data_IF_877969091712
#
_entry.id   IF_877969091712
#
_cell.length_a   1.000
_cell.length_b   1.000
_cell.length_c   1.000
_cell.angle_alpha   90.00
_cell.angle_beta   90.00
_cell.angle_gamma   90.00
#
_symmetry.space_group_name_H-M   'P 1'
#
loop_
_entity.id
_entity.type
_entity.pdbx_description
1 polymer ?
#
# COMPACT_ATOMS: atom_id res chain seq x y z
N UNK A 1 -12.44 -20.84 0.09
CA UNK A 1 -10.93 -20.84 -0.02
C UNK A 1 -10.93 -19.77 1.26
N UNK A 2 -9.53 -19.60 1.79
CA UNK A 2 -9.40 -19.27 2.30
C UNK A 2 -9.42 -17.51 2.82
N UNK A 3 -9.94 -16.75 3.53
CA UNK A 3 -9.97 -15.15 3.51
C UNK A 3 -8.96 -14.87 3.20
N UNK A 4 -8.57 -13.65 1.74
CA UNK A 4 -7.03 -13.21 1.55
C UNK A 4 -6.85 -12.24 2.52
N UNK A 5 -5.44 -12.30 2.95
CA UNK A 5 -4.77 -11.17 3.76
C UNK A 5 -5.14 -10.58 3.25
N UNK A 6 -4.57 -8.78 3.98
CA UNK A 6 -4.78 -7.46 3.15
C UNK A 6 -2.86 -7.22 3.52
N UNK A 7 -2.26 -6.07 2.86
CA UNK A 7 -1.07 -5.82 2.98
C UNK A 7 -1.00 -4.56 2.54
N UNK A 8 -0.05 -3.76 4.03
CA UNK A 8 0.62 -2.61 3.97
C UNK A 8 2.11 -2.57 3.19
N UNK A 9 2.48 -2.00 2.31
CA UNK A 9 4.00 -2.26 2.22
C UNK A 9 3.69 -0.62 2.14
N UNK A 10 5.71 -0.79 2.75
CA UNK A 10 6.49 1.07 2.11
C UNK A 10 7.04 0.67 0.87
N UNK A 11 6.19 1.29 -0.12
CA UNK A 11 7.56 1.46 -1.30
C UNK A 11 8.63 2.90 -0.83
N UNK A 12 9.51 2.11 -1.71
CA UNK A 12 10.55 3.51 -1.85
C UNK A 12 10.71 4.27 -3.03
N UNK A 13 12.48 4.45 -3.24
CA UNK A 13 12.47 4.95 -4.76
C UNK A 13 11.86 4.11 -5.40
N UNK A 14 11.38 4.80 -6.35
CA UNK A 14 11.27 3.78 -7.82
C UNK A 14 12.36 3.01 -8.32
N UNK A 15 13.55 3.44 -8.07
CA UNK A 15 14.47 2.56 -8.29
C UNK A 15 14.43 1.08 -7.72
N UNK A 16 13.72 0.90 -6.69
CA UNK A 16 13.29 -0.26 -6.34
C UNK A 16 13.01 -1.16 -7.34
N UNK A 17 12.23 -0.65 -8.66
CA UNK A 17 12.02 -1.86 -9.34
C UNK A 17 13.07 -2.36 -10.22
N UNK A 18 14.51 -2.19 -10.01
CA UNK A 18 15.54 -2.32 -10.91
C UNK A 18 16.35 -3.20 -9.61
N UNK A 19 16.38 -3.12 -7.96
CA UNK A 19 16.83 -3.51 -7.44
C UNK A 19 16.93 -4.48 -6.81
N UNK A 20 17.54 -5.92 -6.45
CA UNK A 20 17.56 -6.72 -5.86
C UNK A 20 17.98 -6.98 -4.39
N UNK A 21 17.18 -6.76 -3.31
CA UNK A 21 17.55 -5.97 -2.29
C UNK A 21 16.87 -7.34 -1.21
N UNK A 22 17.40 -7.29 0.32
CA UNK A 22 16.60 -7.74 1.52
C UNK A 22 14.82 -7.29 1.06
N UNK A 23 14.42 -6.20 1.10
CA UNK A 23 13.42 -5.45 1.09
C UNK A 23 12.57 -6.24 -0.58
N UNK A 24 13.06 -6.03 -1.51
CA UNK A 24 12.40 -6.80 -2.46
C UNK A 24 12.40 -8.19 -2.52
N UNK A 25 13.90 -8.89 -2.64
CA UNK A 25 13.32 -10.17 -2.09
C UNK A 25 12.10 -10.69 -0.46
N UNK A 26 11.62 -9.77 -0.28
CA UNK A 26 10.69 -10.22 1.18
C UNK A 26 9.80 -9.80 0.34
N UNK A 27 9.67 -8.67 -0.61
CA UNK A 27 8.17 -8.66 -1.46
C UNK A 27 7.76 -10.16 -2.32
N UNK A 28 8.85 -10.66 -2.66
CA UNK A 28 8.93 -11.79 -3.69
C UNK A 28 8.27 -13.26 -2.40
N UNK A 29 9.06 -13.35 -1.74
CA UNK A 29 8.65 -14.16 -0.78
C UNK A 29 6.74 -14.05 -0.28
N UNK A 30 6.21 -12.87 0.07
CA UNK A 30 5.32 -12.32 0.53
C UNK A 30 3.99 -12.98 -0.47
N UNK A 31 4.39 -12.50 -1.71
CA UNK A 31 3.69 -12.75 -3.15
C UNK A 31 3.20 -14.19 -3.28
N UNK A 32 5.06 -15.40 -3.08
CA UNK A 32 4.79 -16.36 -3.24
C UNK A 32 3.92 -17.65 -1.60
N UNK A 33 4.18 -16.82 -0.53
CA UNK A 33 3.31 -17.40 0.52
C UNK A 33 1.94 -16.83 -0.08
N UNK A 34 1.86 -15.87 -0.28
CA UNK A 34 0.27 -15.44 -0.46
C UNK A 34 -0.46 -16.57 -1.43
N UNK A 35 0.05 -16.76 -2.69
CA UNK A 35 -0.05 -17.68 -3.82
C UNK A 35 -0.35 -19.32 -2.94
N UNK A 36 0.49 -19.92 -2.43
CA UNK A 36 0.52 -20.86 -1.44
C UNK A 36 -0.63 -21.36 -0.42
N UNK A 37 -0.62 -20.17 0.11
CA UNK A 37 -1.30 -20.79 1.18
C UNK A 37 -2.69 -19.94 1.37
N UNK A 38 -3.22 -19.12 0.18
CA UNK A 38 -4.13 -18.84 -0.26
C UNK A 38 -4.71 -18.71 -1.33
N UNK A 39 -4.18 -19.19 -2.26
CA UNK A 39 -4.11 -19.29 -3.39
C UNK A 39 -4.05 -18.07 -4.27
N UNK A 40 -4.31 -18.15 -5.89
CA UNK A 40 -3.90 -16.87 -6.80
C UNK A 40 -4.94 -15.67 -6.65
N UNK A 41 -4.68 -14.89 -5.93
CA UNK A 41 -6.12 -13.39 -5.74
C UNK A 41 -6.86 -13.39 -7.08
N UNK A 42 -7.77 -13.29 -7.53
CA UNK A 42 -8.75 -13.15 -8.38
C UNK A 42 -8.26 -11.68 -9.20
N UNK A 43 -8.28 -10.84 -8.08
CA UNK A 43 -7.78 -9.55 -8.17
C UNK A 43 -6.96 -8.90 -7.12
N UNK A 44 -6.28 -7.94 -7.36
CA UNK A 44 -5.82 -6.97 -6.31
C UNK A 44 -6.67 -5.57 -6.26
N UNK A 45 -7.39 -4.82 -4.97
CA UNK A 45 -7.53 -3.66 -4.95
C UNK A 45 -6.35 -2.83 -4.36
N UNK A 46 -6.00 -2.06 -4.95
CA UNK A 46 -4.54 -1.45 -5.04
C UNK A 46 -5.17 0.05 -4.44
N UNK A 47 -4.48 0.71 -3.25
CA UNK A 47 -4.66 1.91 -2.87
C UNK A 47 -3.37 2.44 -2.63
N UNK A 48 -2.89 3.59 -3.29
CA UNK A 48 -1.71 3.77 -4.02
C UNK A 48 -1.83 5.31 -3.52
N UNK A 49 -0.46 5.67 -2.35
CA UNK A 49 -0.14 7.68 -2.08
C UNK A 49 -0.56 8.30 -3.32
N UNK A 50 -0.09 7.53 -3.94
CA UNK A 50 0.39 8.25 -5.33
C UNK A 50 -1.67 8.81 -5.99
N UNK A 51 -2.12 8.16 -6.14
CA UNK A 51 -3.54 8.54 -6.68
C UNK A 51 -4.17 9.52 -5.49
N UNK A 52 -3.73 10.71 -5.21
CA UNK A 52 -3.96 11.26 -4.29
C UNK A 52 -5.41 12.43 -4.99
N UNK A 53 -6.93 11.95 -4.45
CA UNK A 53 -7.64 13.14 -5.37
C UNK A 53 -8.81 13.27 -4.73
N UNK A 54 -9.36 14.33 -5.51
CA UNK A 54 -10.27 15.19 -4.86
C UNK A 54 -11.58 14.47 -4.36
N UNK A 55 -11.92 13.06 -4.92
CA UNK A 55 -12.89 12.27 -4.64
C UNK A 55 -12.30 10.83 -4.47
N UNK A 56 -13.38 10.00 -4.20
CA UNK A 56 -12.80 8.63 -3.90
C UNK A 56 -13.28 7.92 -5.65
N UNK A 57 -12.25 7.23 -5.72
CA UNK A 57 -12.38 6.96 -7.51
C UNK A 57 -11.85 5.59 -7.84
N UNK A 58 -12.40 4.45 -8.42
CA UNK A 58 -12.27 3.38 -8.91
C UNK A 58 -12.07 3.23 -10.52
N UNK A 59 -11.06 2.76 -10.53
CA UNK A 59 -10.61 2.54 -12.02
C UNK A 59 -11.52 1.36 -12.31
N UNK A 60 -11.79 1.26 -13.87
CA UNK A 60 -12.96 0.40 -14.62
C UNK A 60 -12.15 -0.51 -15.38
N UNK A 61 -11.63 0.48 -15.92
CA UNK A 61 -10.91 0.18 -17.73
C UNK A 61 -10.12 -1.97 -17.60
N UNK A 62 -10.37 -2.48 -18.57
CA UNK A 62 -9.54 -3.20 -18.42
C UNK A 62 -8.03 -3.52 -18.83
N UNK A 63 -7.49 -2.64 -19.51
CA UNK A 63 -6.42 -2.50 -19.91
C UNK A 63 -5.99 -1.28 -19.11
N UNK A 64 -5.82 -0.92 -17.73
CA UNK A 64 -5.29 -0.06 -17.38
C UNK A 64 -3.93 0.16 -17.51
N UNK A 65 -3.54 2.17 -18.07
CA UNK A 65 -2.21 2.35 -18.63
C UNK A 65 -1.08 2.32 -17.15
N UNK A 66 0.01 1.83 -17.41
CA UNK A 66 1.15 1.93 -16.16
C UNK A 66 1.50 3.61 -16.21
N UNK A 67 1.63 4.22 -15.18
CA UNK A 67 1.97 5.72 -14.88
C UNK A 67 3.50 5.72 -14.14
N UNK A 68 4.29 6.10 -14.92
CA UNK A 68 5.60 6.45 -14.24
C UNK A 68 5.57 8.07 -14.16
N UNK A 69 4.86 8.03 -13.17
CA UNK A 69 4.51 10.00 -12.26
C UNK A 69 5.88 9.74 -11.13
N UNK A 70 7.29 9.84 -11.88
CA UNK A 70 8.47 9.79 -11.29
C UNK A 70 9.34 10.64 -12.19
N UNK A 71 10.55 11.27 -12.32
CA UNK A 71 11.07 12.11 -13.14
C UNK A 71 12.85 11.87 -12.96
N UNK A 72 13.74 12.14 -13.71
CA UNK A 72 14.98 12.59 -14.02
C UNK A 72 15.78 10.85 -12.68
N UNK A 73 15.27 10.31 -13.24
CA UNK A 73 15.77 8.48 -12.97
C UNK A 73 16.61 7.76 -14.43
N UNK A 74 17.34 7.14 -14.35
CA UNK A 74 17.87 6.32 -15.43
C UNK A 74 16.67 5.54 -16.51
N UNK A 75 17.48 5.87 -17.49
CA UNK A 75 15.98 5.13 -18.82
C UNK A 75 15.77 3.59 -18.81
N UNK A 76 16.54 2.92 -18.01
CA UNK A 76 16.36 1.45 -17.84
C UNK A 76 14.83 1.07 -16.55
N UNK A 77 14.65 2.88 -15.99
CA UNK A 77 13.55 2.48 -15.00
C UNK A 77 11.84 2.63 -16.40
N UNK A 78 12.31 3.06 -17.13
CA UNK A 78 11.08 4.07 -17.50
C UNK A 78 10.56 3.04 -18.64
N UNK A 79 11.63 1.51 -18.73
CA UNK A 79 11.60 0.79 -19.86
C UNK A 79 11.06 -0.89 -18.99
N UNK A 80 10.80 -0.56 -17.61
CA UNK A 80 9.91 -1.80 -17.00
C UNK A 80 8.86 -1.39 -17.80
N UNK A 81 8.45 -2.45 -17.64
CA UNK A 81 6.39 -2.80 -18.05
C UNK A 81 6.24 -3.73 -16.82
N UNK A 82 4.75 -3.08 -16.66
CA UNK A 82 4.08 -4.19 -15.78
C UNK A 82 2.29 -4.39 -15.94
N UNK A 83 2.52 -5.44 -17.07
CA UNK A 83 1.02 -5.18 -17.73
C UNK A 83 0.14 -5.55 -17.51
N UNK A 84 -0.42 -5.89 -16.04
CA UNK A 84 -1.52 -6.25 -15.43
C UNK A 84 -2.63 -5.52 -16.18
N UNK A 85 -3.73 -6.31 -15.86
CA UNK A 85 -5.14 -6.25 -16.77
C UNK A 85 -5.79 -5.82 -15.24
N UNK A 86 -6.86 -4.92 -15.83
CA UNK A 86 -8.07 -4.66 -14.79
C UNK A 86 -9.06 -5.59 -14.90
N UNK A 87 -9.81 -5.67 -13.47
CA UNK A 87 -11.13 -6.37 -13.52
C UNK A 87 -12.52 -5.63 -12.87
N UNK A 88 -13.24 -6.02 -13.96
CA UNK A 88 -14.73 -5.60 -14.06
C UNK A 88 -15.54 -5.80 -13.18
N UNK A 89 -15.15 -7.06 -12.24
CA UNK A 89 -15.92 -7.61 -11.03
C UNK A 89 -15.48 -6.95 -9.99
N UNK A 90 -13.97 -6.61 -9.75
CA UNK A 90 -13.90 -6.09 -8.55
C UNK A 90 -14.11 -4.59 -8.68
N UNK A 91 -13.94 -3.89 -9.50
CA UNK A 91 -14.87 -2.56 -9.67
C UNK A 91 -16.55 -2.43 -9.12
N UNK A 92 -17.17 -3.24 -9.78
CA UNK A 92 -18.58 -3.51 -9.38
C UNK A 92 -18.78 -3.66 -7.85
N UNK A 93 -17.77 -4.63 -7.28
CA UNK A 93 -18.04 -4.96 -5.88
C UNK A 93 -17.32 -3.85 -4.89
N UNK A 94 -15.99 -3.43 -5.44
CA UNK A 94 -15.99 -1.84 -4.98
C UNK A 94 -17.56 -1.15 -4.84
N UNK A 95 -18.29 -0.58 -5.62
CA UNK A 95 -19.17 0.18 -6.16
C UNK A 95 -20.19 -0.30 -5.22
N UNK A 96 -20.66 -1.56 -5.23
CA UNK A 96 -21.45 -1.96 -4.33
C UNK A 96 -21.54 -1.54 -3.03
N UNK A 97 -20.37 -1.90 -2.73
CA UNK A 97 -19.92 -1.56 -0.91
C UNK A 97 -20.05 -0.28 -0.71
N UNK A 98 -19.51 0.69 -1.71
CA UNK A 98 -18.89 2.16 -1.43
C UNK A 98 -20.30 3.13 -1.55
N UNK A 99 -21.07 2.44 -2.85
CA UNK A 99 -22.59 3.15 -2.98
C UNK A 99 -22.24 4.75 -3.95
N UNK A 100 -23.18 5.28 -3.60
CA UNK A 100 -22.17 6.91 -3.87
C UNK A 100 -21.22 7.27 -3.32
N UNK A 101 -20.73 6.85 -2.28
CA UNK A 101 -19.51 7.72 -2.25
C UNK A 101 -18.12 6.99 -3.06
N UNK A 102 -18.39 6.48 -4.16
CA UNK A 102 -17.46 6.41 -4.97
C UNK A 102 -18.04 6.27 -6.49
N UNK A 103 -16.89 7.07 -7.12
CA UNK A 103 -17.18 7.05 -9.23
C UNK A 103 -16.30 6.62 -9.61
N UNK A 104 -16.59 6.01 -10.83
CA UNK A 104 -15.43 5.54 -11.81
C UNK A 104 -14.62 6.83 -12.61
N UNK A 105 -13.30 6.50 -12.68
CA UNK A 105 -12.65 7.47 -12.98
C UNK A 105 -10.97 6.57 -14.20
N UNK A 106 -10.66 6.53 -14.69
CA UNK A 106 -9.99 5.81 -16.02
C UNK A 106 -8.50 6.89 -16.48
N UNK A 107 -8.67 7.98 -15.69
CA UNK A 107 -7.51 9.04 -16.18
C UNK A 107 -6.35 8.92 -15.84
N UNK A 108 -6.40 7.91 -14.43
CA UNK A 108 -5.30 7.07 -13.48
C UNK A 108 -4.66 6.13 -14.15
N UNK A 109 -3.72 5.81 -13.56
CA UNK A 109 -3.24 4.33 -14.10
C UNK A 109 -2.40 3.79 -12.59
N UNK A 110 -1.70 2.39 -13.39
CA UNK A 110 -1.24 1.98 -12.23
C UNK A 110 0.40 2.72 -12.08
N UNK A 111 0.49 3.19 -10.82
CA UNK A 111 1.33 4.58 -10.92
C UNK A 111 2.64 3.61 -10.38
N UNK A 112 3.44 4.22 -9.78
CA UNK A 112 4.81 3.71 -9.37
C UNK A 112 5.22 2.76 -7.78
N UNK A 113 4.30 3.61 -7.23
CA UNK A 113 3.90 2.79 -6.20
C UNK A 113 3.52 1.55 -5.75
N UNK A 114 2.85 1.50 -6.55
CA UNK A 114 2.33 -0.21 -6.96
C UNK A 114 3.36 -1.03 -7.91
N UNK A 115 3.24 -0.34 -8.98
CA UNK A 115 3.95 -1.39 -10.33
C UNK A 115 5.54 -1.91 -9.74
N UNK A 116 6.07 -0.83 -8.99
CA UNK A 116 7.62 -0.97 -8.45
C UNK A 116 7.78 -2.10 -7.14
N UNK A 117 6.89 -2.64 -6.62
CA UNK A 117 6.47 -3.38 -5.62
C UNK A 117 5.70 -5.00 -6.35
N UNK A 118 5.00 -4.80 -7.44
CA UNK A 118 4.57 -5.97 -8.29
C UNK A 118 5.10 -6.82 -9.23
N UNK A 119 6.18 -6.02 -9.69
CA UNK A 119 7.15 -6.89 -10.08
C UNK A 119 8.03 -7.90 -9.52
N UNK A 120 8.25 -7.50 -8.18
CA UNK A 120 8.71 -8.36 -7.29
C UNK A 120 7.79 -9.30 -7.02
N UNK A 121 6.43 -8.63 -6.02
CA UNK A 121 5.49 -9.97 -5.28
C UNK A 121 5.22 -10.52 -6.28
N UNK A 122 5.15 -10.53 -7.77
CA UNK A 122 3.77 -10.86 -8.51
C UNK A 122 4.61 -10.84 -9.90
N UNK A 123 5.55 -11.17 -10.37
CA UNK A 123 6.64 -10.71 -12.06
C UNK A 123 6.03 -11.40 -12.90
N UNK A 124 5.06 -12.04 -12.69
CA UNK A 124 4.28 -12.73 -14.30
C UNK A 124 3.37 -11.55 -14.69
N UNK A 125 2.64 -10.83 -13.95
CA UNK A 125 1.42 -9.57 -13.69
C UNK A 125 0.65 -10.49 -14.32
N UNK A 126 -0.05 -11.54 -13.80
CA UNK A 126 -1.16 -12.30 -14.15
C UNK A 126 -2.05 -12.40 -13.03
N UNK A 127 -2.15 -11.28 -12.30
CA UNK A 127 -3.26 -10.55 -11.40
C UNK A 127 -4.00 -9.73 -11.84
N UNK A 128 -4.89 -9.25 -11.88
CA UNK A 128 -5.52 -7.94 -12.08
C UNK A 128 -5.14 -7.04 -11.41
N UNK A 129 -4.94 -5.39 -11.59
CA UNK A 129 -5.54 -5.07 -10.82
C UNK A 129 -6.18 -3.97 -10.97
N UNK A 130 -6.75 -3.26 -10.04
CA UNK A 130 -7.83 -1.88 -10.09
C UNK A 130 -7.24 -0.95 -9.29
N UNK A 131 -7.12 -0.26 -9.15
CA UNK A 131 -6.71 1.22 -8.17
C UNK A 131 -7.97 1.84 -7.52
N UNK A 132 -7.89 1.87 -6.72
CA UNK A 132 -8.97 2.85 -5.65
C UNK A 132 -7.98 4.37 -4.88
N UNK A 133 -8.31 5.34 -4.96
CA UNK A 133 -8.07 6.56 -5.33
C UNK A 133 -8.07 6.52 -3.07
N UNK A 134 -7.05 7.79 -2.51
CA UNK A 134 -7.23 8.07 -1.92
C UNK A 134 -8.00 9.38 -2.04
N UNK A 135 -8.93 9.77 -0.76
CA UNK A 135 -9.70 11.03 -1.15
C UNK A 135 -9.04 12.12 0.01
N UNK A 136 -8.76 12.90 -0.15
CA UNK A 136 -7.92 13.98 0.29
C UNK A 136 -8.77 15.04 1.39
N UNK A 137 -9.77 14.55 1.00
CA UNK A 137 -11.21 15.74 1.89
C UNK A 137 -11.62 14.26 3.14
N UNK A 138 -11.37 13.20 2.68
CA UNK A 138 -11.58 12.50 4.33
C UNK A 138 -10.18 12.75 5.33
N UNK A 139 -11.33 12.48 6.60
CA UNK A 139 -10.33 12.72 7.48
C UNK A 139 -9.70 10.98 7.95
N UNK A 140 -8.63 10.98 8.75
CA UNK A 140 -7.96 9.52 8.71
C UNK A 140 -8.99 8.45 9.56
N UNK A 141 -9.83 9.08 10.26
CA UNK A 141 -11.21 8.20 10.89
C UNK A 141 -12.11 7.60 9.77
N UNK A 142 -12.39 8.74 8.89
CA UNK A 142 -13.93 8.18 7.71
C UNK A 142 -12.73 7.47 6.71
N UNK A 143 -11.19 7.74 6.38
CA UNK A 143 -10.53 6.47 5.27
C UNK A 143 -10.49 5.45 6.14
N UNK A 144 -10.23 5.18 7.22
CA UNK A 144 -10.95 3.76 8.22
C UNK A 144 -11.95 3.12 7.74
N UNK A 145 -12.99 4.31 8.28
CA UNK A 145 -14.18 3.55 7.62
C UNK A 145 -14.51 3.14 6.60
N UNK A 146 -14.16 4.20 5.64
CA UNK A 146 -13.77 3.38 4.29
C UNK A 146 -13.31 2.20 3.86
N UNK A 147 -12.47 1.81 4.80
CA UNK A 147 -11.28 0.57 4.78
C UNK A 147 -12.25 -0.46 5.00
N UNK A 148 -13.12 -0.21 6.50
CA UNK A 148 -13.91 -1.05 7.05
C UNK A 148 -14.75 -1.54 6.06
N UNK A 149 -15.71 -1.08 5.03
CA UNK A 149 -16.31 -1.58 4.09
C UNK A 149 -16.13 -2.15 3.05
N UNK A 150 -14.64 -1.91 3.01
CA UNK A 150 -14.10 -2.96 1.85
C UNK A 150 -13.63 -4.14 2.30
N UNK A 151 -13.52 -4.58 3.66
CA UNK A 151 -13.10 -6.19 4.28
C UNK A 151 -13.91 -7.40 3.65
N UNK A 152 -15.00 -7.19 3.10
CA UNK A 152 -15.83 -8.30 2.41
C UNK A 152 -15.07 -9.09 1.24
N UNK A 153 -14.75 -7.79 0.38
CA UNK A 153 -13.69 -8.16 -0.41
C UNK A 153 -12.99 -9.39 -0.64
N UNK A 154 -12.14 -9.47 0.64
CA UNK A 154 -11.37 -10.55 1.37
C UNK A 154 -11.90 -12.42 1.30
N UNK A 155 -12.59 -12.30 1.23
CA UNK A 155 -14.09 -13.02 1.63
C UNK A 155 -14.29 -13.90 0.05
N UNK A 156 -14.30 -13.17 -1.26
CA UNK A 156 -14.64 -13.12 -2.16
C UNK A 156 -12.93 -13.54 -3.18
N UNK A 157 -12.18 -13.56 -1.98
CA UNK A 157 -10.58 -14.16 -3.13
C UNK A 157 -9.97 -12.92 -3.28
N UNK A 158 -10.80 -11.55 -3.13
CA UNK A 158 -9.52 -10.57 -3.72
C UNK A 158 -8.55 -9.77 -2.61
N UNK A 159 -7.34 -9.70 -3.24
CA UNK A 159 -6.19 -9.22 -2.20
C UNK A 159 -6.33 -7.69 -1.95
N UNK A 160 -6.51 -6.94 -0.79
CA UNK A 160 -6.43 -5.80 -0.40
C UNK A 160 -5.37 -5.28 0.12
N UNK A 161 -4.88 -3.85 -1.00
CA UNK A 161 -3.21 -3.65 -0.99
C UNK A 161 -3.01 -2.47 -1.02
N UNK A 162 -2.80 -1.50 0.37
CA UNK A 162 -1.90 0.00 0.17
C UNK A 162 -0.67 -0.08 0.09
N UNK A 163 -0.18 1.20 -0.49
CA UNK A 163 1.17 0.98 -1.03
C UNK A 163 1.57 2.82 -0.54
N UNK A 164 2.53 2.76 0.50
CA UNK A 164 2.23 4.22 0.93
C UNK A 164 4.11 3.87 2.02
N UNK A 165 4.29 4.80 3.09
CA UNK A 165 4.94 4.95 3.96
C UNK A 165 4.73 5.65 5.11
N UNK A 166 5.16 4.91 6.31
CA UNK A 166 4.80 5.71 7.39
C UNK A 166 5.34 6.70 7.65
N UNK A 167 6.74 6.95 7.09
CA UNK A 167 7.32 7.62 7.25
C UNK A 167 7.89 8.21 5.93
N UNK A 168 7.37 9.43 5.00
CA UNK A 168 8.10 9.95 4.09
C UNK A 168 7.81 11.88 3.77
N UNK A 169 9.61 11.89 4.12
CA UNK A 169 9.73 13.08 4.00
C UNK A 169 11.01 13.55 2.62
N UNK A 170 10.50 13.76 1.83
CA UNK A 170 11.56 14.51 0.89
C UNK A 170 12.28 15.45 0.67
N UNK A 171 12.08 16.13 2.04
CA UNK A 171 12.44 17.85 2.54
C UNK A 171 13.71 17.25 2.92
N UNK A 172 13.47 16.39 3.85
CA UNK A 172 14.64 15.77 4.64
C UNK A 172 15.72 14.44 4.49
N UNK A 173 15.77 14.18 3.29
CA UNK A 173 16.39 13.26 2.61
C UNK A 173 17.91 13.65 3.05
N UNK A 174 18.13 12.79 3.30
CA UNK A 174 20.08 12.55 3.60
C UNK A 174 20.58 11.68 3.06
N UNK A 175 21.45 11.88 1.69
CA UNK A 175 21.62 11.26 0.87
C UNK A 175 22.63 9.96 1.15
N UNK A 176 23.54 10.47 1.88
CA UNK A 176 24.48 9.59 2.83
C UNK A 176 24.17 8.99 3.27
N UNK A 177 22.90 8.99 4.35
CA UNK A 177 22.31 7.99 5.51
C UNK A 177 21.59 6.83 5.15
N UNK A 178 22.18 6.09 4.60
CA UNK A 178 21.19 4.23 4.53
C UNK A 178 20.38 4.38 5.77
N UNK A 179 20.17 4.61 6.55
CA UNK A 179 19.24 4.61 8.00
C UNK A 179 18.12 5.66 7.99
N UNK A 180 17.42 5.66 8.87
CA UNK A 180 16.48 6.35 9.43
C UNK A 180 17.01 7.39 10.59
N UNK A 181 16.59 8.88 10.41
CA UNK A 181 17.05 9.34 11.49
C UNK A 181 16.25 9.15 13.09
N UNK A 182 16.44 9.94 14.02
CA UNK A 182 16.25 9.29 15.31
C UNK A 182 14.49 9.64 14.70
N UNK A 183 14.01 10.86 14.78
CA UNK A 183 12.82 11.07 14.82
C UNK A 183 12.00 10.62 13.40
N UNK A 184 12.66 9.33 12.16
CA UNK A 184 11.94 8.60 11.57
C UNK A 184 12.01 7.34 12.10
N UNK A 185 12.88 6.95 13.16
CA UNK A 185 12.57 5.87 14.13
C UNK A 185 11.95 5.50 15.01
N UNK A 186 11.97 6.73 15.53
CA UNK A 186 10.69 7.18 16.75
C UNK A 186 9.26 7.18 16.49
N UNK A 187 8.51 7.94 15.50
CA UNK A 187 7.85 7.75 14.41
C UNK A 187 6.97 6.04 14.33
N UNK A 188 8.07 5.83 13.58
CA UNK A 188 8.11 4.23 12.77
C UNK A 188 7.59 3.40 13.56
N UNK A 189 8.69 3.40 15.04
CA UNK A 189 8.01 2.81 16.00
C UNK A 189 7.05 2.76 16.73
N UNK A 190 6.75 3.86 16.89
CA UNK A 190 4.85 4.11 17.54
C UNK A 190 4.14 3.88 16.39
N UNK A 191 4.38 4.08 14.77
CA UNK A 191 2.61 3.21 14.51
C UNK A 191 3.01 1.82 14.57
N UNK A 192 3.89 1.35 14.21
CA UNK A 192 4.45 -0.21 13.93
C UNK A 192 3.71 -0.88 15.50
N UNK A 193 3.94 -0.29 16.47
CA UNK A 193 3.66 -0.38 17.76
C UNK A 193 1.82 -0.42 18.08
N UNK A 194 1.08 0.25 17.48
CA UNK A 194 -0.26 0.66 17.39
C UNK A 194 -1.00 -0.40 16.50
N UNK A 195 0.28 -0.80 15.37
CA UNK A 195 -0.68 -1.37 14.71
C UNK A 195 -0.71 -2.78 14.87
N UNK A 196 0.25 -3.32 15.46
CA UNK A 196 0.78 -4.40 15.93
C UNK A 196 -0.52 -4.93 17.73
N UNK A 197 -0.57 -3.41 18.24
CA UNK A 197 -1.64 -3.85 19.33
C UNK A 197 -3.16 -3.83 18.57
N UNK A 198 -3.47 -3.06 17.27
CA UNK A 198 -4.61 -2.71 17.21
C UNK A 198 -5.32 -1.53 17.51
N UNK A 199 -4.23 -0.72 18.06
CA UNK A 199 -4.19 1.11 18.43
C UNK A 199 -5.16 1.49 17.88
N UNK A 200 -6.41 1.85 16.89
CA UNK A 200 -7.00 2.43 15.92
C UNK A 200 -6.75 4.12 16.67
N UNK A 201 -7.14 4.15 17.36
CA UNK A 201 -6.86 5.65 18.20
C UNK A 201 -5.52 6.31 17.63
N UNK A 202 -4.55 5.40 18.15
CA UNK A 202 -3.53 6.19 17.92
C UNK A 202 -3.19 6.50 16.26
N UNK A 203 -3.38 4.96 15.68
CA UNK A 203 -2.85 5.45 14.02
C UNK A 203 -4.05 6.41 13.25
N UNK A 204 -5.07 6.55 13.55
CA UNK A 204 -5.79 7.70 13.10
C UNK A 204 -5.28 9.40 14.01
N UNK A 205 -5.16 9.63 14.66
CA UNK A 205 -4.81 10.50 15.55
C UNK A 205 -3.30 10.36 15.45
N UNK A 206 -2.53 10.13 14.69
CA UNK A 206 -0.99 9.99 14.11
C UNK A 206 -0.45 11.54 14.69
N UNK A 207 -1.41 12.82 14.18
CA UNK A 207 -0.68 14.00 14.15
C UNK A 207 -0.38 14.43 15.59
N UNK A 208 -1.03 13.59 17.12
CA UNK A 208 -0.34 13.77 18.27
C UNK A 208 0.63 13.61 18.47
N UNK A 209 1.31 12.80 18.11
CA UNK A 209 3.02 12.10 17.54
C UNK A 209 4.10 13.72 17.62
N UNK A 210 4.76 14.09 18.25
CA UNK A 210 5.79 14.79 18.17
C UNK A 210 6.29 14.92 17.33
N UNK A 211 6.54 13.65 16.72
CA UNK A 211 7.05 13.85 15.26
C UNK A 211 6.31 13.26 13.70
N UNK A 212 5.47 13.90 14.25
CA UNK A 212 4.45 13.55 13.05
C UNK A 212 4.53 14.23 11.79
N UNK A 213 4.84 15.64 11.99
CA UNK A 213 5.01 16.85 11.08
C UNK A 213 6.58 16.48 10.99
N UNK A 214 6.93 16.17 10.98
CA UNK A 214 8.66 15.61 10.57
C UNK A 214 8.75 14.35 9.34
N UNK A 215 7.65 13.04 10.16
CA UNK A 215 7.45 11.90 9.08
C UNK A 215 6.60 11.68 8.29
N UNK A 216 5.47 12.50 8.52
CA UNK A 216 4.35 12.70 7.81
C UNK A 216 3.84 13.92 7.22
N UNK A 217 4.67 14.98 6.81
CA UNK A 217 4.28 16.37 6.58
C UNK A 217 3.38 16.46 6.03
N UNK A 218 2.93 15.54 4.73
CA UNK A 218 1.55 15.78 4.37
C UNK A 218 1.21 14.40 4.23
N UNK A 219 -0.31 14.13 4.07
CA UNK A 219 -1.00 12.38 4.87
C UNK A 219 -0.95 11.35 3.90
N UNK A 220 -0.74 11.82 2.23
CA UNK A 220 -1.24 11.13 1.42
C UNK A 220 -0.08 10.10 1.29
N UNK A 221 0.88 9.78 1.75
CA UNK A 221 2.11 8.64 2.01
C UNK A 221 1.40 8.01 2.96
N UNK A 222 1.38 8.15 4.36
CA UNK A 222 0.46 7.60 5.37
C UNK A 222 -0.77 7.01 5.50
N UNK A 223 -1.87 7.56 4.36
CA UNK A 223 -3.37 7.49 4.71
C UNK A 223 -3.54 5.80 4.10
N UNK A 224 -2.80 5.25 3.21
CA UNK A 224 -3.00 3.57 2.41
C UNK A 224 -2.94 2.85 3.81
N UNK A 225 -2.07 3.17 4.45
CA UNK A 225 -2.18 2.32 6.42
C UNK A 225 -3.14 2.54 6.60
N UNK A 226 -4.17 3.62 6.80
CA UNK A 226 -5.37 3.81 7.84
C UNK A 226 -6.48 2.95 6.74
N UNK A 227 -6.30 3.09 5.61
CA UNK A 227 -7.62 2.62 4.57
C UNK A 227 -7.50 0.70 4.83
N UNK A 228 -5.95 0.32 4.74
CA UNK A 228 -5.52 -0.95 5.08
C UNK A 228 -5.53 -1.63 6.65
N UNK A 229 -6.17 -0.78 7.54
CA UNK A 229 -6.36 -1.46 9.12
C UNK A 229 -7.82 -1.36 9.32
N UNK A 230 -8.42 -0.30 8.28
CA UNK A 230 -9.96 -0.46 8.28
C UNK A 230 -10.28 -2.06 7.74
N UNK A 231 -9.60 -2.46 6.40
CA UNK A 231 -10.04 -3.54 5.75
C UNK A 231 -9.44 -4.84 6.10
N UNK A 232 -8.49 -4.57 7.65
CA UNK A 232 -8.26 -5.69 7.98
C UNK A 232 -8.58 -6.20 9.35
N UNK A 233 -10.09 -5.44 10.11
CA UNK A 233 -10.42 -5.69 11.44
C UNK A 233 -10.47 -7.13 11.77
N UNK A 234 -9.94 -7.35 12.89
CA UNK A 234 -9.77 -8.84 13.55
C UNK A 234 -9.16 -9.36 13.05
N UNK A 235 -8.15 -9.06 12.22
CA UNK A 235 -7.08 -9.91 11.92
C UNK A 235 -6.10 -9.51 13.28
N UNK A 236 -4.52 -10.47 12.57
CA UNK A 236 -3.72 -10.20 13.04
C UNK A 236 -2.33 -9.45 11.89
N UNK A 237 -2.04 -8.46 12.71
CA UNK A 237 -0.66 -8.17 11.31
C UNK A 237 0.39 -8.86 11.97
N UNK A 238 1.57 -8.79 10.81
CA UNK A 238 3.04 -9.39 10.98
C UNK A 238 3.94 -8.08 10.54
N UNK A 239 5.04 -7.57 10.94
CA UNK A 239 5.56 -6.19 10.53
C UNK A 239 6.70 -7.46 9.39
N UNK A 240 6.85 -6.91 8.32
CA UNK A 240 8.29 -6.95 7.57
C UNK A 240 8.66 -5.53 6.98
N UNK A 241 10.28 -5.86 6.08
CA UNK A 241 10.81 -4.78 5.96
C UNK A 241 11.31 -3.32 7.13
N UNK A 242 11.20 -3.96 8.18
CA UNK A 242 11.32 -2.67 9.36
C UNK A 242 12.75 -2.37 9.20
N UNK A 243 12.89 -1.68 7.99
CA UNK A 243 14.12 -1.10 7.59
C UNK A 243 14.18 0.60 6.94
N UNK A 244 14.86 1.59 6.92
CA UNK A 244 14.62 3.10 6.57
C UNK A 244 16.14 3.19 5.56
N UNK A 245 15.46 4.42 4.88
CA UNK A 245 16.26 5.01 3.94
C UNK A 245 16.16 6.62 3.74
N UNK A 246 17.55 6.99 3.18
CA UNK A 246 17.56 8.46 3.42
C UNK A 246 17.06 9.29 4.09
N UNK A 247 17.22 8.73 5.29
CA UNK A 247 17.18 9.49 6.98
C UNK A 247 15.48 9.59 7.39
N UNK A 248 14.38 9.55 5.90
CA UNK A 248 13.98 10.12 5.65
C UNK A 248 12.48 9.32 5.42
N UNK A 249 13.31 8.29 5.24
CA UNK A 249 11.83 7.04 4.50
C UNK A 249 11.63 5.44 5.19
N UNK A 250 10.30 5.29 5.63
CA UNK A 250 10.69 4.23 5.95
C UNK A 250 9.81 3.15 5.15
N UNK A 251 10.47 1.83 5.03
CA UNK A 251 10.17 0.46 4.34
C UNK A 251 9.21 -0.30 4.93
N UNK A 252 8.94 0.06 6.23
CA UNK A 252 7.89 -0.62 7.11
C UNK A 252 6.64 -0.99 6.13
N UNK A 253 6.32 -2.31 6.17
CA UNK A 253 5.38 -3.16 5.76
C UNK A 253 4.79 -4.33 6.94
N UNK A 254 3.66 -4.23 6.67
CA UNK A 254 2.35 -5.58 7.60
C UNK A 254 1.50 -6.32 6.25
N UNK A 255 1.96 -7.41 6.93
CA UNK A 255 0.92 -8.33 6.26
C UNK A 255 -0.33 -8.69 7.84
N UNK A 256 -1.44 -8.88 7.25
CA UNK A 256 -2.90 -8.86 8.28
C UNK A 256 -3.11 -10.13 7.77
N UNK A 257 -3.56 -11.31 8.82
CA UNK A 257 -3.79 -12.59 8.40
C UNK A 257 -4.71 -13.13 9.41
N UNK A 258 -5.86 -14.05 8.96
CA UNK A 258 -7.14 -14.54 10.44
C UNK A 258 -5.84 -14.86 11.32
N UNK A 259 -4.99 -15.74 10.58
CA UNK A 259 -3.86 -16.72 11.24
C UNK A 259 -3.00 -16.40 10.42
N UNK A 260 -1.84 -15.99 11.21
CA UNK A 260 -0.53 -15.56 11.20
C UNK A 260 0.58 -17.12 10.28
N UNK A 261 0.89 -16.90 8.80
CA UNK A 261 1.59 -17.83 8.96
C UNK A 261 3.42 -17.38 8.81
N UNK A 262 4.29 -18.20 9.38
CA UNK A 262 5.76 -17.96 9.09
C UNK A 262 6.17 -17.72 7.61
N UNK A 263 6.19 -16.19 7.88
CA UNK A 263 6.65 -15.23 6.15
C UNK A 263 8.19 -15.64 6.27
N UNK A 264 8.78 -15.18 7.19
CA UNK A 264 10.27 -15.14 7.77
C UNK A 264 11.45 -16.98 7.51
#
# INVERSE_FOLDING_TARGET
>A
MKRMPTLFVGHGSPMMALEHTETTNTFNRIGQNIINNYGKPKAILAISAHWYADGTYVQSTENPKQIYDMYGFPQELYEVVYPAKGDSNLTKEVQKLLGNSVSINDTWGIDHGMWTVLVHMFPDASIPVVQLSINKYLSPKEAYQLGTKLQSLRDEGYLIMGSGNIVHNLRRIEWDNPSGTSATIEFDQYISKAVLKNDIDAIVNYTRHPQASYAAPTPDHYLPLIYIMGASESTKPTVFNQTYSLGSLSMTGFIFEDEPQSIL
#
